data_IF_680224776726
#
_entry.id   IF_680224776726
#
_cell.length_a   1.000
_cell.length_b   1.000
_cell.length_c   1.000
_cell.angle_alpha   90.00
_cell.angle_beta   90.00
_cell.angle_gamma   90.00
#
_symmetry.space_group_name_H-M   'P 1'
#
loop_
_entity.id
_entity.type
_entity.pdbx_description
1 polymer ?
#
# COMPACT_ATOMS: atom_id res chain seq x y z
N UNK A 1 -19.81 -7.57 10.05
CA UNK A 1 -18.69 -7.55 9.10
C UNK A 1 -18.09 -8.83 8.83
N UNK A 2 -17.17 -8.89 7.37
CA UNK A 2 -16.49 -9.95 7.10
C UNK A 2 -15.06 -9.86 7.77
N UNK A 3 -14.55 -10.82 8.81
CA UNK A 3 -13.41 -10.90 9.37
C UNK A 3 -12.07 -10.91 8.45
N UNK A 4 -12.37 -11.30 6.87
CA UNK A 4 -11.53 -11.08 6.10
C UNK A 4 -10.52 -10.63 6.23
N UNK A 5 -8.88 -11.13 6.60
CA UNK A 5 -7.67 -10.02 6.44
C UNK A 5 -6.66 -10.80 5.42
N UNK A 6 -6.09 -9.65 4.47
CA UNK A 6 -5.21 -10.14 3.63
C UNK A 6 -3.89 -9.27 3.81
N UNK A 7 -2.84 -9.94 3.21
CA UNK A 7 -1.66 -9.96 3.41
C UNK A 7 -0.74 -9.73 1.74
N UNK A 8 0.27 -9.12 2.28
CA UNK A 8 0.94 -8.59 0.69
C UNK A 8 2.34 -7.90 1.51
N UNK A 9 3.41 -8.30 0.55
CA UNK A 9 4.62 -8.26 1.30
C UNK A 9 5.68 -8.36 -0.52
N UNK A 10 7.13 -7.86 -0.14
CA UNK A 10 7.73 -7.65 -1.20
C UNK A 10 7.72 -7.26 -2.65
N UNK A 11 6.74 -6.35 -2.70
CA UNK A 11 6.31 -5.62 -4.15
C UNK A 11 7.24 -5.44 -4.70
N UNK A 12 8.14 -4.50 -3.76
CA UNK A 12 9.53 -3.64 -4.59
C UNK A 12 8.68 -2.84 -5.63
N UNK A 13 7.61 -2.07 -6.16
CA UNK A 13 7.43 -1.15 -6.71
C UNK A 13 7.85 0.23 -7.04
N UNK A 14 9.02 -0.37 -8.77
CA UNK A 14 9.41 0.56 -9.21
C UNK A 14 11.07 -0.12 -9.45
N UNK A 15 11.16 -1.26 -8.37
CA UNK A 15 12.35 -1.73 -8.99
C UNK A 15 12.82 -2.06 -10.23
N UNK A 16 12.18 -2.61 -11.21
CA UNK A 16 11.76 -3.41 -12.58
C UNK A 16 11.79 -2.56 -13.86
N UNK A 17 11.90 -3.17 -15.00
CA UNK A 17 11.53 -2.40 -16.06
C UNK A 17 9.63 -2.15 -16.30
N UNK A 18 9.74 -1.02 -17.49
CA UNK A 18 8.31 -1.00 -17.37
C UNK A 18 7.48 -1.51 -17.51
N UNK A 19 7.71 -2.58 -18.07
CA UNK A 19 6.61 -3.84 -18.76
C UNK A 19 6.59 -4.56 -17.35
N UNK A 20 7.34 -5.43 -16.88
CA UNK A 20 7.46 -5.70 -15.17
C UNK A 20 6.68 -4.89 -14.35
N UNK A 21 6.75 -3.69 -14.47
CA UNK A 21 6.16 -2.93 -13.28
C UNK A 21 4.79 -2.96 -13.89
N UNK A 22 4.24 -3.01 -15.04
CA UNK A 22 3.35 -2.82 -15.44
C UNK A 22 2.24 -4.02 -15.14
N UNK A 23 2.84 -5.00 -15.39
CA UNK A 23 2.53 -6.60 -14.90
C UNK A 23 2.02 -6.55 -13.20
N UNK A 24 3.31 -6.20 -12.09
CA UNK A 24 3.00 -5.99 -10.93
C UNK A 24 1.66 -5.34 -10.57
N UNK A 25 1.78 -4.06 -10.76
CA UNK A 25 0.40 -3.34 -11.11
C UNK A 25 -0.65 -3.44 -11.65
N UNK A 26 -1.05 -4.19 -12.26
CA UNK A 26 -1.90 -5.19 -12.78
C UNK A 26 -2.43 -6.48 -11.80
N UNK A 27 -1.56 -6.89 -11.26
CA UNK A 27 -1.35 -8.03 -9.87
C UNK A 27 -2.23 -7.34 -8.44
N UNK A 28 -2.01 -6.06 -9.15
CA UNK A 28 -1.82 -5.47 -7.25
C UNK A 28 -3.69 -4.83 -7.35
N UNK A 29 -4.05 -4.33 -8.61
CA UNK A 29 -5.15 -4.00 -9.14
C UNK A 29 -6.34 -5.08 -8.96
N UNK A 30 -5.77 -6.85 -8.98
CA UNK A 30 -6.80 -7.62 -9.03
C UNK A 30 -6.85 -8.08 -7.78
N UNK A 31 -5.82 -7.84 -6.73
CA UNK A 31 -5.74 -8.10 -5.40
C UNK A 31 -6.29 -7.24 -4.66
N UNK A 32 -6.51 -6.08 -5.03
CA UNK A 32 -6.92 -4.61 -4.58
C UNK A 32 -8.73 -4.85 -4.77
N UNK A 33 -9.09 -5.43 -6.01
CA UNK A 33 -10.41 -5.71 -6.27
C UNK A 33 -10.94 -6.96 -5.39
N UNK A 34 -10.28 -8.03 -5.58
CA UNK A 34 -10.41 -9.41 -4.23
C UNK A 34 -10.58 -8.79 -3.45
N UNK A 35 -9.69 -8.05 -2.36
CA UNK A 35 -9.77 -7.04 -1.28
C UNK A 35 -11.70 -6.68 -1.02
N UNK A 36 -11.60 -5.58 -1.97
CA UNK A 36 -13.34 -5.01 -2.06
C UNK A 36 -14.19 -6.44 -2.35
N UNK A 37 -14.55 -6.68 -2.56
CA UNK A 37 -15.48 -7.75 -3.09
C UNK A 37 -15.48 -9.11 -1.68
N UNK A 38 -14.62 -9.64 -1.07
CA UNK A 38 -14.96 -9.93 0.22
C UNK A 38 -14.95 -9.25 0.90
N UNK A 39 -15.11 -8.04 1.24
CA UNK A 39 -15.07 -7.16 2.27
C UNK A 39 -14.62 -7.03 3.19
N UNK A 40 -13.16 -6.99 2.62
CA UNK A 40 -12.42 -7.83 3.93
C UNK A 40 -12.39 -6.51 5.21
N UNK A 41 -12.33 -6.22 6.07
CA UNK A 41 -11.82 -5.96 7.60
C UNK A 41 -10.99 -5.03 7.27
N UNK A 42 -9.59 -5.66 7.01
CA UNK A 42 -7.83 -5.20 7.22
C UNK A 42 -7.41 -5.80 5.84
N UNK A 43 -6.01 -4.79 5.25
CA UNK A 43 -4.86 -5.25 4.82
C UNK A 43 -3.62 -5.15 5.54
N UNK A 44 -3.06 -6.02 5.80
CA UNK A 44 -1.65 -5.99 5.80
C UNK A 44 0.06 -6.11 4.83
N UNK A 45 0.47 -4.78 5.03
CA UNK A 45 1.22 -4.36 3.97
C UNK A 45 2.78 -5.17 4.54
N UNK A 46 3.60 -5.98 4.67
CA UNK A 46 4.31 -7.10 5.21
C UNK A 46 6.04 -6.14 5.24
N UNK A 47 6.01 -4.90 4.41
CA UNK A 47 7.70 -4.23 4.46
C UNK A 47 7.71 -4.48 2.45
N UNK A 48 8.85 -4.15 1.98
CA UNK A 48 9.12 -3.90 0.47
C UNK A 48 8.06 -4.00 -0.19
N UNK A 49 7.28 -2.87 0.14
CA UNK A 49 6.41 -2.49 -0.95
C UNK A 49 6.40 -1.60 -1.78
N UNK A 50 7.02 -0.58 -1.76
CA UNK A 50 8.08 0.05 -2.70
C UNK A 50 9.43 0.03 -2.78
N UNK A 51 10.05 0.45 -4.05
CA UNK A 51 11.66 -0.12 -3.86
C UNK A 51 12.20 1.01 -3.28
N UNK A 52 11.82 1.98 -2.59
CA UNK A 52 11.85 3.10 -2.66
C UNK A 52 10.88 3.66 -1.91
N UNK A 53 10.46 3.96 -0.39
CA UNK A 53 9.72 5.31 -0.26
C UNK A 53 10.73 6.33 0.62
N UNK A 54 10.20 7.34 0.85
CA UNK A 54 11.08 8.36 2.04
C UNK A 54 9.35 9.46 2.21
N UNK A 55 9.06 9.55 3.67
CA UNK A 55 8.26 10.19 4.02
C UNK A 55 8.40 11.53 4.48
N UNK A 56 8.27 12.47 3.26
CA UNK A 56 8.18 13.93 2.85
C UNK A 56 6.44 14.74 3.11
N UNK A 57 7.09 16.02 4.56
CA UNK A 57 5.97 16.48 4.72
C UNK A 57 4.79 16.65 3.35
N UNK A 58 5.78 17.48 2.18
CA UNK A 58 4.55 18.11 1.42
C UNK A 58 5.19 17.08 -0.13
N UNK A 59 5.90 15.79 -0.25
CA UNK A 59 6.15 15.42 -1.25
C UNK A 59 5.38 13.96 -1.32
N UNK A 60 4.83 13.58 -2.72
CA UNK A 60 4.47 12.37 -2.91
C UNK A 60 5.13 12.11 -4.25
N UNK A 61 6.09 10.48 -4.48
CA UNK A 61 6.22 9.89 -5.82
C UNK A 61 4.99 9.70 -6.81
N UNK A 62 4.95 10.69 -7.32
CA UNK A 62 4.03 10.50 -9.00
C UNK A 62 4.01 9.49 -9.46
N UNK A 63 5.17 8.11 -9.35
CA UNK A 63 5.29 7.48 -9.78
C UNK A 63 4.49 6.30 -9.31
N UNK A 64 4.10 5.99 -7.74
CA UNK A 64 2.83 5.48 -6.76
C UNK A 64 1.91 6.18 -7.23
N UNK A 65 1.46 7.14 -7.70
CA UNK A 65 0.22 7.93 -7.49
C UNK A 65 -1.29 6.81 -7.61
N UNK A 66 -0.85 5.96 -8.65
CA UNK A 66 -2.57 5.10 -8.94
C UNK A 66 -2.38 4.35 -7.57
N UNK A 67 -1.16 3.88 -7.22
CA UNK A 67 -1.33 2.79 -6.01
C UNK A 67 -1.80 2.95 -4.69
N UNK A 68 -1.36 4.71 -4.43
CA UNK A 68 -1.73 5.44 -2.74
C UNK A 68 -3.37 5.36 -3.50
N UNK A 69 -3.68 6.31 -4.73
CA UNK A 69 -5.27 5.91 -4.67
C UNK A 69 -5.95 4.56 -4.48
N UNK A 70 -5.56 3.77 -5.09
CA UNK A 70 -6.02 2.88 -4.48
C UNK A 70 -6.27 2.18 -3.45
N UNK A 71 -5.11 2.42 -2.09
CA UNK A 71 -5.06 2.22 -1.31
C UNK A 71 -6.25 3.34 -0.53
N UNK A 72 -6.28 4.36 -1.18
CA UNK A 72 -6.94 5.60 -0.27
C UNK A 72 -8.80 4.37 -0.69
N UNK A 73 -8.66 3.59 -2.01
CA UNK A 73 -10.18 3.63 -2.13
C UNK A 73 -10.83 2.31 -0.63
N UNK A 74 -9.18 1.69 -0.58
CA UNK A 74 -10.01 0.36 0.31
C UNK A 74 -10.32 1.41 1.77
N UNK A 75 -9.06 2.29 1.76
CA UNK A 75 -8.82 3.42 3.60
C UNK A 75 -11.09 3.12 3.35
N UNK A 76 -11.17 4.19 2.10
CA UNK A 76 -12.38 4.86 1.98
C UNK A 76 -14.03 3.66 2.02
N UNK A 77 -13.45 2.63 1.76
CA UNK A 77 -14.60 1.72 1.63
C UNK A 77 -14.58 0.44 3.36
N UNK A 78 -13.72 1.21 3.97
CA UNK A 78 -13.73 0.67 5.34
C UNK A 78 -12.31 -0.23 5.60
N UNK A 79 -11.65 -0.38 4.85
CA UNK A 79 -10.61 -1.51 5.33
C UNK A 79 -9.78 -0.76 5.98
N UNK A 80 -9.25 -1.59 7.02
CA UNK A 80 -8.04 -0.86 8.05
C UNK A 80 -6.60 -1.43 7.35
N UNK A 81 -5.88 -0.53 7.08
CA UNK A 81 -4.45 -0.54 6.55
C UNK A 81 -3.44 -0.88 7.94
N UNK A 82 -2.89 -1.81 7.80
CA UNK A 82 -1.73 -1.91 8.93
C UNK A 82 -0.09 -2.21 7.58
N UNK A 83 0.83 -1.60 8.17
CA UNK A 83 1.80 -1.10 6.82
C UNK A 83 3.46 -1.30 8.26
N UNK A 84 3.66 -2.75 8.14
CA UNK A 84 5.42 -2.84 8.67
C UNK A 84 6.21 -2.36 7.59
N UNK A 85 7.06 -1.16 8.24
CA UNK A 85 8.14 -0.85 7.32
C UNK A 85 9.55 -2.07 7.01
N UNK A 86 9.29 -2.22 5.69
CA UNK A 86 10.40 -3.10 5.51
C UNK A 86 11.83 -2.17 5.09
N UNK A 87 12.87 -2.79 5.07
CA UNK A 87 14.00 -1.77 4.74
C UNK A 87 14.21 -0.87 3.42
N UNK A 88 13.56 -1.21 2.46
CA UNK A 88 12.87 -0.08 1.52
C UNK A 88 12.26 0.77 2.42
N UNK A 89 11.54 0.96 3.25
CA UNK A 89 10.12 1.63 3.52
C UNK A 89 10.94 1.94 5.05
N UNK A 90 12.42 2.34 5.02
CA UNK A 90 12.20 2.40 6.63
C UNK A 90 11.91 3.97 7.49
N UNK A 91 11.32 4.99 6.30
CA UNK A 91 11.13 6.05 6.90
C UNK A 91 9.56 6.10 6.95
N UNK A 92 8.88 5.03 7.03
CA UNK A 92 7.11 5.18 6.93
C UNK A 92 7.01 6.12 8.71
N UNK A 93 6.89 7.18 8.49
CA UNK A 93 6.68 7.87 9.57
C UNK A 93 4.91 7.62 11.05
N UNK A 94 4.72 7.04 11.70
CA UNK A 94 3.55 7.40 12.52
C UNK A 94 2.52 8.76 12.00
N UNK A 95 3.36 9.35 11.48
CA UNK A 95 3.15 11.20 11.56
C UNK A 95 2.69 11.51 10.14
N UNK A 96 3.26 10.69 9.24
CA UNK A 96 3.32 11.07 7.69
C UNK A 96 2.26 10.97 6.78
N UNK A 97 2.93 10.70 5.19
CA UNK A 97 1.54 10.24 4.69
C UNK A 97 0.45 9.43 4.68
N UNK A 98 0.92 8.20 5.27
CA UNK A 98 0.12 6.91 5.25
C UNK A 98 -0.57 7.21 6.69
N UNK A 99 0.18 7.51 7.92
CA UNK A 99 -1.07 7.63 8.91
C UNK A 99 -1.56 8.92 8.52
N UNK A 100 -1.47 9.92 8.01
CA UNK A 100 -2.55 11.31 8.56
C UNK A 100 -3.12 10.96 6.86
N UNK A 101 -3.47 10.73 5.93
CA UNK A 101 -4.34 10.38 4.44
C UNK A 101 -4.85 8.74 4.24
N UNK A 102 -4.03 8.18 4.79
CA UNK A 102 -4.69 6.37 4.89
C UNK A 102 -5.13 6.07 5.81
N UNK A 103 -5.15 7.15 7.15
CA UNK A 103 -5.04 6.33 8.51
C UNK A 103 -5.03 5.56 9.39
N UNK A 104 -3.70 4.91 7.99
CA UNK A 104 -2.53 3.67 7.91
C UNK A 104 -2.27 3.29 9.74
N UNK A 105 -1.91 2.26 10.24
CA UNK A 105 -1.36 2.15 11.60
C UNK A 105 0.12 1.68 10.78
N UNK A 106 1.07 2.38 11.60
CA UNK A 106 2.20 1.91 11.00
C UNK A 106 3.17 1.37 11.99
N UNK A 107 3.80 0.45 12.09
CA UNK A 107 4.63 -0.79 12.24
C UNK A 107 6.47 -0.72 12.11
#
# INVERSE_FOLDING_TARGET
>A
MSNYSFFISDAHLGAESPDKENYKRKKLDQFFKIVKEHRASNIFILGDFFDFWFDYKNVIYSEYFDVLCQLRELFLNGVKIHFFGGNHDWWMSSSGFFANQLNANIY
#
